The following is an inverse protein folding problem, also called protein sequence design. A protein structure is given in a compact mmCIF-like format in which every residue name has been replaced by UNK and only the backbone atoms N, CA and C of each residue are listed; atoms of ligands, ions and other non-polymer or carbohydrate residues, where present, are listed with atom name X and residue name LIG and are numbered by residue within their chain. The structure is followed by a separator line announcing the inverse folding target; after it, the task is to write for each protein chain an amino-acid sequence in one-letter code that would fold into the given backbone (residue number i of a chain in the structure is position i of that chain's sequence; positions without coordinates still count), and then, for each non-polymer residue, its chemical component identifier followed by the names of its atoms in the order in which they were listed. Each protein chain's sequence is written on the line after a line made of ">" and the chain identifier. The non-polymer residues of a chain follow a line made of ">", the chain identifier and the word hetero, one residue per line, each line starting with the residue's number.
data_IF_811322289257
#
_entry.id   IF_811322289257
#
_cell.length_a   1.000
_cell.length_b   1.000
_cell.length_c   1.000
_cell.angle_alpha   90.00
_cell.angle_beta   90.00
_cell.angle_gamma   90.00
#
_symmetry.space_group_name_H-M   'P 1'
#
loop_
_entity.id
_entity.type
_entity.pdbx_description
1 polymer ?
#
# COMPACT_ATOMS: atom_id res chain seq x y z
N UNK A 1 13.73 -2.71 -14.64
CA UNK A 1 13.35 -4.02 -14.44
C UNK A 1 14.10 -4.55 -14.05
N UNK A 2 13.67 -5.20 -12.78
CA UNK A 2 14.91 -6.68 -12.14
C UNK A 2 14.23 -8.11 -12.90
N UNK A 3 15.01 -8.85 -13.45
CA UNK A 3 14.75 -9.93 -13.85
C UNK A 3 15.72 -11.08 -13.01
N UNK A 4 14.67 -11.88 -12.32
CA UNK A 4 15.13 -12.72 -11.73
C UNK A 4 14.47 -14.00 -11.90
N UNK A 5 14.21 -14.50 -12.87
CA UNK A 5 13.38 -15.56 -14.06
C UNK A 5 11.75 -15.39 -13.69
N UNK A 6 11.31 -16.11 -14.36
CA UNK A 6 9.63 -15.99 -14.44
C UNK A 6 9.18 -17.51 -13.96
N UNK A 7 7.82 -17.90 -13.58
CA UNK A 7 7.17 -19.05 -13.58
C UNK A 7 6.26 -19.36 -14.72
N UNK A 8 6.10 -18.06 -15.45
CA UNK A 8 5.50 -18.35 -16.75
C UNK A 8 5.72 -19.47 -17.73
N UNK A 9 5.57 -20.01 -17.79
CA UNK A 9 5.97 -21.66 -18.12
C UNK A 9 5.73 -21.36 -20.33
N UNK A 10 4.44 -20.53 -20.50
CA UNK A 10 4.72 -19.89 -21.84
C UNK A 10 6.01 -18.83 -22.49
N UNK A 11 6.66 -18.08 -21.53
CA UNK A 11 7.42 -17.39 -22.01
C UNK A 11 8.58 -18.05 -21.72
N UNK A 12 8.93 -19.32 -20.58
CA UNK A 12 9.97 -20.17 -20.86
C UNK A 12 10.14 -20.92 -22.05
N UNK A 13 9.37 -21.22 -22.90
CA UNK A 13 8.87 -22.06 -24.24
C UNK A 13 9.15 -20.97 -25.11
N UNK A 14 8.96 -19.66 -24.86
CA UNK A 14 8.91 -18.73 -26.16
C UNK A 14 10.61 -18.49 -27.04
N UNK A 15 10.64 -18.66 -28.18
CA UNK A 15 11.86 -18.78 -28.26
C UNK A 15 12.27 -17.20 -28.72
N UNK A 16 11.47 -16.69 -28.50
CA UNK A 16 11.76 -14.65 -28.49
C UNK A 16 11.91 -14.30 -27.16
N UNK A 17 11.36 -14.88 -25.93
CA UNK A 17 11.51 -14.20 -24.54
C UNK A 17 13.32 -13.77 -24.60
N UNK A 18 13.14 -12.27 -23.86
CA UNK A 18 14.09 -12.17 -23.88
C UNK A 18 15.47 -12.23 -22.30
N UNK A 19 14.17 -12.27 -21.41
CA UNK A 19 14.28 -12.87 -20.23
C UNK A 19 14.97 -13.92 -19.80
N UNK A 20 15.15 -14.03 -18.34
CA UNK A 20 16.49 -15.51 -17.95
C UNK A 20 15.67 -16.54 -18.02
N UNK A 21 15.39 -17.47 -18.82
CA UNK A 21 15.03 -18.58 -18.62
C UNK A 21 14.97 -20.00 -17.57
N UNK A 22 14.71 -19.08 -16.56
CA UNK A 22 14.50 -20.10 -15.28
C UNK A 22 13.47 -20.05 -14.31
N UNK A 23 13.44 -20.72 -13.54
CA UNK A 23 11.98 -20.37 -12.58
C UNK A 23 12.55 -19.08 -11.84
N UNK A 24 11.45 -18.32 -10.94
CA UNK A 24 11.45 -17.27 -10.44
C UNK A 24 12.27 -17.48 -9.22
N UNK A 25 13.42 -16.75 -8.97
CA UNK A 25 14.28 -16.79 -6.99
C UNK A 25 13.25 -16.43 -6.16
N UNK A 26 12.94 -17.07 -4.89
CA UNK A 26 12.16 -16.78 -3.70
C UNK A 26 13.66 -16.84 -2.63
N UNK A 27 12.53 -16.59 -1.88
CA UNK A 27 13.35 -16.52 -0.02
C UNK A 27 14.43 -15.21 -0.01
N UNK A 28 15.73 -15.56 0.65
CA UNK A 28 16.43 -15.33 0.64
C UNK A 28 17.12 -14.39 -0.55
N UNK A 29 17.32 -15.32 -1.62
CA UNK A 29 18.16 -15.12 -2.83
C UNK A 29 17.18 -14.27 -3.93
N UNK A 30 15.87 -14.07 -3.47
CA UNK A 30 15.25 -12.96 -4.27
C UNK A 30 15.73 -11.54 -3.45
N UNK A 31 15.64 -11.54 -2.33
CA UNK A 31 15.97 -10.53 -1.48
C UNK A 31 16.96 -9.67 -1.20
N UNK A 32 18.11 -10.61 -1.41
CA UNK A 32 19.84 -10.57 -1.62
C UNK A 32 19.44 -9.88 -3.04
N UNK A 33 18.95 -9.77 -3.91
CA UNK A 33 19.55 -9.39 -5.23
C UNK A 33 18.78 -7.72 -5.21
N UNK A 34 17.39 -7.60 -4.28
CA UNK A 34 16.62 -6.64 -3.93
C UNK A 34 17.69 -5.65 -3.43
N UNK A 35 18.42 -5.93 -2.27
CA UNK A 35 18.61 -5.25 -1.40
C UNK A 35 20.10 -4.55 -1.77
N UNK A 36 21.22 -5.48 -3.01
CA UNK A 36 21.97 -4.88 -3.73
C UNK A 36 22.04 -3.81 -4.81
N UNK A 37 20.60 -4.26 -5.28
CA UNK A 37 20.10 -3.02 -6.46
C UNK A 37 19.69 -1.57 -4.97
N UNK A 38 19.09 -1.96 -4.12
CA UNK A 38 18.48 -0.91 -3.49
C UNK A 38 20.16 0.09 -3.16
N UNK A 39 20.73 -0.96 -2.39
CA UNK A 39 22.72 -0.31 -2.46
C UNK A 39 23.24 0.58 -3.16
N UNK A 40 23.13 0.07 -4.63
CA UNK A 40 23.52 0.76 -5.78
C UNK A 40 22.79 2.15 -5.75
N UNK A 41 22.13 1.82 -6.16
CA UNK A 41 21.09 2.88 -6.71
C UNK A 41 21.23 4.13 -5.19
N UNK A 42 21.28 3.70 -3.93
CA UNK A 42 21.48 5.03 -2.81
C UNK A 42 23.01 5.25 -2.66
N UNK A 43 23.52 4.39 -3.50
CA UNK A 43 25.04 5.09 -2.92
C UNK A 43 25.64 5.86 -4.13
N UNK A 44 24.85 5.35 -5.60
CA UNK A 44 24.52 6.48 -6.37
C UNK A 44 24.08 7.65 -6.81
N UNK A 45 22.72 7.99 -5.33
CA UNK A 45 21.92 8.63 -5.76
C UNK A 45 21.08 8.80 -4.47
N UNK A 46 21.95 9.04 -3.60
CA UNK A 46 21.58 9.07 -2.21
C UNK A 46 20.13 9.61 -1.67
N UNK A 47 19.75 10.45 -2.53
CA UNK A 47 18.22 11.51 -2.55
C UNK A 47 17.30 10.96 -3.57
N UNK A 48 17.52 9.60 -4.38
CA UNK A 48 16.76 9.47 -4.82
C UNK A 48 15.19 9.13 -4.15
N UNK A 49 14.02 8.93 -5.46
CA UNK A 49 12.56 8.44 -4.25
C UNK A 49 12.45 7.35 -5.36
N UNK A 50 12.28 5.94 -4.53
CA UNK A 50 12.49 4.62 -5.37
C UNK A 50 10.53 4.31 -5.13
N UNK A 51 10.06 4.13 -6.02
CA UNK A 51 8.78 3.48 -6.02
C UNK A 51 8.98 2.43 -6.62
N UNK A 52 8.27 1.12 -5.91
CA UNK A 52 8.54 -0.06 -6.49
C UNK A 52 6.62 -0.45 -7.01
N UNK A 53 6.83 -0.86 -8.12
CA UNK A 53 5.43 -1.31 -9.03
C UNK A 53 5.50 -2.47 -9.52
N UNK A 54 3.88 -2.84 -9.42
CA UNK A 54 4.42 -4.81 -9.99
C UNK A 54 4.80 -5.86 -9.01
N UNK A 55 4.92 -5.64 -7.79
CA UNK A 55 5.57 -6.84 -7.48
C UNK A 55 3.95 -7.42 -6.87
N UNK A 56 4.29 -8.67 -6.58
CA UNK A 56 3.79 -9.51 -6.09
C UNK A 56 3.50 -9.56 -4.58
N UNK A 57 1.94 -9.87 -4.25
CA UNK A 57 1.70 -9.13 -3.16
C UNK A 57 2.94 -9.59 -1.39
N UNK A 58 3.00 -10.86 -1.61
CA UNK A 58 3.87 -11.22 -0.04
C UNK A 58 5.04 -9.55 -0.69
N UNK A 59 6.02 -9.79 -1.57
CA UNK A 59 6.93 -8.85 -2.23
C UNK A 59 6.80 -7.30 -1.91
N UNK A 60 5.83 -6.66 -1.98
CA UNK A 60 5.52 -5.80 -1.85
C UNK A 60 5.29 -5.46 -0.57
N UNK A 61 4.66 -6.00 0.30
CA UNK A 61 4.86 -5.77 1.98
C UNK A 61 6.15 -5.99 2.67
N UNK A 62 6.43 -7.06 1.74
CA UNK A 62 8.32 -7.56 2.56
C UNK A 62 8.89 -6.39 2.34
N UNK A 63 8.90 -5.82 1.05
CA UNK A 63 9.77 -5.08 0.70
C UNK A 63 9.71 -3.89 1.26
N UNK A 64 8.43 -3.00 1.58
CA UNK A 64 7.40 -1.50 2.20
C UNK A 64 8.19 -1.84 3.51
N UNK A 65 7.96 -3.45 4.11
CA UNK A 65 8.13 -2.89 5.70
C UNK A 65 9.77 -2.92 5.84
N UNK A 66 10.56 -3.68 4.88
CA UNK A 66 12.27 -3.58 5.12
C UNK A 66 12.67 -2.53 4.73
N UNK A 67 12.21 -1.55 4.18
CA UNK A 67 12.97 -0.42 3.07
C UNK A 67 12.20 0.78 3.66
N UNK A 68 11.28 1.11 3.86
CA UNK A 68 10.23 2.26 4.04
C UNK A 68 10.88 3.29 5.36
N UNK A 69 11.75 2.39 6.43
CA UNK A 69 12.56 3.42 7.56
C UNK A 69 14.19 4.12 6.69
N UNK A 70 14.23 3.20 6.22
CA UNK A 70 15.19 2.82 5.92
C UNK A 70 15.61 4.41 4.58
N UNK A 71 14.94 5.02 3.74
CA UNK A 71 15.22 5.61 2.38
C UNK A 71 13.87 6.28 2.18
N UNK A 72 13.74 6.78 1.37
CA UNK A 72 12.23 7.56 1.26
C UNK A 72 12.12 7.04 -0.29
N UNK A 73 11.00 6.07 0.00
CA UNK A 73 10.43 5.06 -1.31
C UNK A 73 9.10 4.51 -0.29
N UNK A 74 8.26 4.17 -1.86
CA UNK A 74 6.74 3.58 -1.60
C UNK A 74 6.48 2.79 -2.85
N UNK A 75 5.50 1.80 -1.98
CA UNK A 75 4.73 1.02 -3.69
C UNK A 75 3.53 1.75 -3.77
N UNK A 76 3.61 1.93 -5.29
CA UNK A 76 2.35 2.30 -5.69
C UNK A 76 0.83 1.53 -5.76
N UNK A 77 1.00 0.21 -5.95
CA UNK A 77 0.29 -0.81 -6.25
C UNK A 77 -0.67 -0.70 -4.33
N UNK A 78 0.07 -0.17 -3.69
CA UNK A 78 -0.10 -0.21 -1.79
C UNK A 78 -0.82 1.32 -1.74
N UNK A 79 0.40 1.90 -1.59
CA UNK A 79 0.39 3.15 -0.79
C UNK A 79 -0.59 4.29 -1.96
N UNK A 80 -0.19 4.13 -3.40
CA UNK A 80 -1.12 5.13 -4.38
C UNK A 80 -2.33 4.91 -4.67
N UNK A 81 -2.52 3.61 -5.03
CA UNK A 81 -3.84 2.87 -5.43
C UNK A 81 -4.92 3.49 -3.76
N UNK A 82 -4.06 3.20 -2.84
CA UNK A 82 -4.46 3.53 -1.39
C UNK A 82 -5.37 5.06 -1.18
N UNK A 83 -4.60 6.27 -1.73
CA UNK A 83 -4.05 7.37 -1.99
C UNK A 83 -5.43 7.76 -2.71
N UNK A 84 -5.52 7.49 -4.11
CA UNK A 84 -6.10 7.76 -5.38
C UNK A 84 -7.73 7.47 -4.75
N UNK A 85 -7.97 6.11 -3.94
CA UNK A 85 -9.15 5.64 -3.70
C UNK A 85 -10.00 6.19 -2.32
N UNK A 86 -9.32 7.08 -1.71
CA UNK A 86 -9.31 6.95 -0.24
C UNK A 86 -10.14 9.07 -0.93
N UNK A 87 -9.16 9.06 -1.58
CA UNK A 87 -9.70 10.30 -2.39
C UNK A 87 -10.79 10.43 -2.71
N UNK A 88 -11.13 9.46 -3.30
CA UNK A 88 -12.83 8.89 -4.01
C UNK A 88 -13.67 9.07 -2.81
N UNK A 89 -13.08 8.15 -1.85
CA UNK A 89 -14.51 7.93 -0.74
C UNK A 89 -14.74 9.40 0.22
N UNK A 90 -13.80 9.95 -0.11
CA UNK A 90 -13.96 11.53 1.01
C UNK A 90 -14.87 12.36 0.13
N UNK A 91 -14.46 12.26 -1.55
CA UNK A 91 -15.05 12.96 -2.02
C UNK A 91 -16.67 12.71 -2.34
N UNK A 92 -16.40 11.55 -2.21
CA UNK A 92 -18.14 10.91 -2.19
C UNK A 92 -18.81 11.59 -1.29
N UNK A 93 -18.67 11.60 0.06
CA UNK A 93 -19.18 12.04 1.61
C UNK A 93 -19.64 13.91 1.06
N UNK A 94 -18.80 14.31 0.83
CA UNK A 94 -18.88 15.64 0.31
C UNK A 94 -19.79 15.63 -0.83
N UNK A 95 -19.75 14.91 -1.72
CA UNK A 95 -20.76 15.03 -2.60
C UNK A 95 -22.15 14.91 -2.58
N UNK A 96 -22.58 14.10 -1.03
CA UNK A 96 -24.00 13.92 -0.32
C UNK A 96 -23.78 15.00 -0.26
N UNK A 97 -23.63 16.17 0.15
CA UNK A 97 -23.81 17.15 1.02
C UNK A 97 -23.44 17.12 2.52
N UNK A 98 -22.70 15.85 2.92
CA UNK A 98 -22.23 15.61 4.50
C UNK A 98 -21.25 16.33 4.77
N UNK A 99 -21.23 16.32 5.95
CA UNK A 99 -19.69 16.56 6.55
C UNK A 99 -18.81 15.42 6.32
N UNK A 100 -17.17 15.79 6.18
CA UNK A 100 -16.46 14.93 6.26
C UNK A 100 -16.29 13.56 7.70
N UNK A 101 -16.71 14.25 8.96
CA UNK A 101 -17.11 13.94 9.75
C UNK A 101 -18.20 12.50 10.03
N UNK A 102 -19.04 12.21 8.69
CA UNK A 102 -19.78 11.26 8.43
C UNK A 102 -18.91 10.51 8.34
N UNK A 103 -17.48 10.18 8.20
CA UNK A 103 -16.93 9.33 6.79
C UNK A 103 -16.93 8.20 7.84
N UNK A 104 -16.69 8.52 9.40
CA UNK A 104 -16.33 7.12 9.92
C UNK A 104 -18.00 6.35 9.88
N UNK A 105 -18.67 6.72 9.87
CA UNK A 105 -20.20 6.19 9.63
C UNK A 105 -20.61 5.13 8.47
N UNK A 106 -19.64 5.22 7.58
CA UNK A 106 -19.75 4.38 5.86
C UNK A 106 -19.58 3.38 6.36
N UNK A 107 -20.52 2.25 5.65
CA UNK A 107 -19.76 0.96 5.36
C UNK A 107 -19.32 0.60 4.65
N UNK A 108 -18.04 0.13 4.71
CA UNK A 108 -17.03 0.23 3.13
C UNK A 108 -16.63 -1.66 2.89
N UNK A 109 -17.16 -1.87 1.67
CA UNK A 109 -16.38 -3.11 1.72
C UNK A 109 -15.87 -3.19 0.75
N UNK A 110 -14.41 -4.39 1.03
CA UNK A 110 -13.48 -4.15 -0.25
C UNK A 110 -13.63 -5.16 -0.77
N UNK A 111 -13.52 -5.44 -2.15
CA UNK A 111 -13.62 -6.76 -2.89
C UNK A 111 -12.16 -6.92 -3.80
N UNK A 112 -11.35 -8.07 -3.18
CA UNK A 112 -10.04 -8.46 -2.95
C UNK A 112 -8.91 -7.96 -2.32
N UNK A 113 -8.60 -9.25 -1.89
CA UNK A 113 -7.36 -9.18 -0.71
C UNK A 113 -5.98 -9.47 -1.15
N UNK A 114 -5.77 -8.66 -2.27
CA UNK A 114 -4.03 -8.03 -3.06
C UNK A 114 -3.74 -6.76 -2.28
N UNK A 115 -2.86 -6.77 -2.86
CA UNK A 115 -1.82 -5.01 -2.14
C UNK A 115 -3.07 -3.86 -2.22
N UNK A 116 -3.67 -4.04 -3.29
CA UNK A 116 -4.50 -2.67 -3.45
C UNK A 116 -5.75 -2.73 -2.57
N UNK A 117 -6.14 -3.37 -2.31
CA UNK A 117 -7.60 -4.16 -1.50
C UNK A 117 -7.01 -3.85 -0.28
N UNK A 118 -6.07 -4.80 -0.01
CA UNK A 118 -5.33 -3.78 1.47
C UNK A 118 -4.61 -3.11 1.41
N UNK A 119 -4.32 -2.18 0.71
CA UNK A 119 -4.02 -0.74 0.65
C UNK A 119 -5.02 0.14 1.27
N UNK A 120 -5.83 -0.15 0.40
CA UNK A 120 -7.16 0.86 0.41
C UNK A 120 -7.90 0.75 1.90
N UNK A 121 -8.14 -0.64 1.90
CA UNK A 121 -8.68 -0.39 3.25
C UNK A 121 -7.54 0.01 4.72
N UNK A 122 -6.28 -0.50 4.91
CA UNK A 122 -5.73 0.20 5.48
C UNK A 122 -5.45 1.73 5.78
N UNK A 123 -5.42 2.24 4.85
CA UNK A 123 -5.38 3.94 4.67
C UNK A 123 -6.65 4.28 4.73
N UNK A 124 -7.88 3.93 4.84
CA UNK A 124 -9.26 4.08 5.26
C UNK A 124 -9.87 3.87 6.39
N UNK A 125 -9.17 2.96 7.39
CA UNK A 125 -9.00 2.56 8.96
C UNK A 125 -8.39 3.85 9.55
N UNK A 126 -7.64 3.94 9.11
CA UNK A 126 -6.19 4.95 9.52
C UNK A 126 -6.82 6.19 9.68
N UNK A 127 -7.52 6.57 8.93
CA UNK A 127 -7.96 7.68 8.69
C UNK A 127 -9.36 7.98 9.34
N UNK A 128 -10.00 6.99 9.98
CA UNK A 128 -11.36 6.82 10.67
C UNK A 128 -10.65 7.03 11.93
N UNK A 129 -9.52 6.48 12.38
CA UNK A 129 -8.84 6.20 13.39
C UNK A 129 -8.31 7.29 13.88
N UNK A 130 -7.42 8.62 12.74
CA UNK A 130 -7.38 9.74 13.33
C UNK A 130 -8.59 10.66 13.38
N UNK A 131 -9.61 10.96 12.85
CA UNK A 131 -10.52 11.26 13.07
C UNK A 131 -11.30 11.49 14.13
N UNK A 132 -11.73 9.70 14.47
CA UNK A 132 -12.63 9.42 15.98
C UNK A 132 -11.40 9.54 16.97
N UNK A 133 -10.04 9.19 16.92
CA UNK A 133 -9.49 9.01 18.45
C UNK A 133 -10.13 7.47 18.69
N UNK A 134 -11.15 6.75 17.76
CA UNK A 134 -11.48 5.44 18.52
C UNK A 134 -10.99 4.18 17.33
N UNK A 135 -9.86 3.24 17.51
CA UNK A 135 -9.44 2.21 16.44
C UNK A 135 -10.89 0.96 16.32
N UNK A 136 -11.52 1.02 17.32
CA UNK A 136 -13.01 0.42 17.53
C UNK A 136 -14.06 0.70 16.37
N UNK A 137 -14.07 1.64 16.07
CA UNK A 137 -14.96 2.29 15.50
C UNK A 137 -15.09 1.92 13.89
N UNK A 138 -13.09 2.04 13.76
CA UNK A 138 -13.03 1.28 12.43
C UNK A 138 -13.06 0.26 12.54
N UNK A 139 -13.15 -0.67 13.12
CA UNK A 139 -12.93 -2.33 12.88
C UNK A 139 -14.81 -2.76 13.09
N UNK A 140 -16.18 -1.78 12.97
CA UNK A 140 -16.64 -2.21 12.90
C UNK A 140 -17.64 -2.09 11.57
N UNK A 141 -17.13 -0.87 10.63
CA UNK A 141 -17.69 -0.28 9.69
C UNK A 141 -16.77 -0.87 8.18
N UNK A 142 -15.47 -1.35 8.34
CA UNK A 142 -14.90 -1.92 7.05
C UNK A 142 -14.79 -4.01 7.37
N UNK A 143 -14.71 -3.73 5.97
CA UNK A 143 -15.65 -5.65 5.93
C UNK A 143 -14.34 -5.21 4.40
N UNK A 144 -13.44 -7.07 4.37
CA UNK A 144 -12.88 -7.49 3.42
C UNK A 144 -13.29 -8.58 2.95
N UNK A 145 -13.56 -9.18 1.07
CA UNK A 145 -13.81 -9.90 0.79
C UNK A 145 -13.01 -10.71 -0.12
N UNK A 146 -12.61 -11.61 -0.61
CA UNK A 146 -11.67 -12.53 -1.40
C UNK A 146 -12.24 -13.65 -2.11
N UNK A 147 -11.97 -13.82 -2.59
CA UNK A 147 -11.93 -15.42 -3.90
C UNK A 147 -12.53 -16.35 -3.19
N UNK A 148 -11.65 -16.76 -2.05
CA UNK A 148 -12.38 -17.93 -0.85
C UNK A 148 -13.31 -17.00 -0.23
N UNK A 149 -14.51 -16.99 -0.23
CA UNK A 149 -15.44 -16.39 0.64
C UNK A 149 -15.41 -16.87 2.02
N UNK A 150 -14.26 -16.16 2.56
CA UNK A 150 -14.31 -15.71 4.28
C UNK A 150 -14.46 -14.39 4.59
N UNK A 151 -16.27 -14.38 4.62
CA UNK A 151 -15.84 -13.24 5.54
C UNK A 151 -15.48 -13.25 6.84
N UNK A 152 -14.29 -12.19 6.93
CA UNK A 152 -13.40 -11.91 8.19
C UNK A 152 -14.35 -10.85 8.40
N UNK A 153 -15.12 -10.68 9.50
CA UNK A 153 -15.63 -10.15 9.92
C UNK A 153 -15.24 -9.71 11.53
N UNK A 154 -14.18 -10.61 11.88
CA UNK A 154 -13.01 -10.16 12.92
C UNK A 154 -11.02 -9.91 12.20
N UNK A 155 -11.04 -9.18 11.61
CA UNK A 155 -9.97 -8.70 11.33
C UNK A 155 -9.01 -8.21 12.78
N UNK A 156 -10.00 -8.18 13.95
CA UNK A 156 -9.48 -7.31 14.74
C UNK A 156 -8.59 -8.18 15.53
N UNK A 157 -7.98 -9.33 15.09
CA UNK A 157 -6.90 -10.34 15.70
C UNK A 157 -5.66 -10.25 14.79
N UNK A 158 -6.09 -9.97 13.53
CA UNK A 158 -4.96 -9.79 12.41
C UNK A 158 -4.05 -8.37 12.94
N UNK A 159 -5.00 -7.38 12.77
CA UNK A 159 -5.19 -5.86 12.37
C UNK A 159 -4.12 -5.21 13.14
N UNK A 160 -4.78 -5.58 15.02
CA UNK A 160 -3.50 -5.05 15.64
C UNK A 160 -2.08 -5.41 15.76
N UNK A 161 -1.68 -6.87 15.34
CA UNK A 161 0.05 -6.58 15.23
C UNK A 161 0.02 -5.96 13.90
N UNK A 162 -0.60 -5.86 12.77
CA UNK A 162 0.13 -5.10 11.61
C UNK A 162 -0.26 -3.82 11.28
N UNK A 163 -1.17 -3.28 12.72
CA UNK A 163 -1.38 -1.77 12.29
C UNK A 163 -0.54 -1.53 13.81
N UNK A 164 -0.50 -1.88 14.45
CA UNK A 164 0.97 -1.51 15.68
C UNK A 164 2.07 -1.03 15.25
N UNK A 165 2.40 -2.34 13.99
CA UNK A 165 4.17 -2.14 13.48
C UNK A 165 3.86 -1.17 12.53
N UNK A 166 2.46 -0.62 12.01
CA UNK A 166 2.63 0.23 10.79
C UNK A 166 2.47 2.30 11.54
N UNK A 167 1.28 2.27 13.16
CA UNK A 167 0.85 3.26 13.22
C UNK A 167 2.29 4.44 14.00
N UNK A 168 3.55 3.46 14.13
CA UNK A 168 5.09 3.93 14.34
C UNK A 168 5.51 4.69 13.54
N UNK A 169 5.43 4.72 12.29
CA UNK A 169 6.27 5.00 11.31
C UNK A 169 5.67 6.03 10.07
N UNK A 170 4.62 6.70 10.31
CA UNK A 170 3.84 7.78 9.25
C UNK A 170 3.51 9.37 9.78
N UNK A 171 5.13 9.55 10.66
CA UNK A 171 5.09 10.80 11.01
C UNK A 171 5.66 12.20 9.62
N UNK A 172 5.86 11.85 8.55
CA UNK A 172 6.41 12.12 7.36
C UNK A 172 5.92 12.79 5.97
N UNK A 173 4.93 11.42 5.35
CA UNK A 173 3.74 11.72 4.38
C UNK A 173 2.77 12.60 4.63
N UNK A 174 2.75 13.00 5.79
CA UNK A 174 1.48 14.25 5.34
C UNK A 174 1.90 15.42 5.05
N UNK A 175 3.29 15.69 5.12
CA UNK A 175 4.13 17.05 4.57
C UNK A 175 3.77 17.36 3.01
N UNK A 176 3.50 16.28 2.10
CA UNK A 176 3.58 16.54 1.35
C UNK A 176 2.01 17.03 1.03
N UNK A 177 0.91 16.66 1.65
CA UNK A 177 -1.04 16.81 1.20
C UNK A 177 -1.47 17.74 1.83
N UNK A 178 -1.10 18.03 2.90
CA UNK A 178 -1.07 18.96 3.67
C UNK A 178 -0.26 20.63 3.77
N UNK A 179 0.78 20.76 3.09
CA UNK A 179 1.42 22.19 2.49
C UNK A 179 0.85 22.87 1.57
N UNK A 180 -0.44 23.15 1.07
CA UNK A 180 -1.10 24.25 0.77
C UNK A 180 -2.68 24.65 1.47
N UNK A 181 -2.58 25.11 2.36
CA UNK A 181 -3.48 25.75 3.40
C UNK A 181 -1.72 27.04 3.72
N UNK A 182 -1.80 27.98 2.75
CA UNK A 182 -1.72 29.43 2.49
C UNK A 182 -1.24 29.88 0.53
N UNK A 183 -2.12 29.48 -0.03
CA UNK A 183 -2.41 30.52 -1.62
C UNK A 183 -3.61 31.06 -1.30
N UNK A 184 -3.44 32.33 -0.92
CA UNK A 184 -4.74 33.03 -0.99
C UNK A 184 -4.98 33.28 -2.60
N UNK A 185 -5.58 32.78 -3.32
CA UNK A 185 -6.16 33.24 -4.68
C UNK A 185 -7.67 34.29 -4.51
N UNK A 186 -7.53 35.41 -3.68
CA UNK A 186 -8.53 36.39 -4.25
C UNK A 186 -7.09 37.86 -4.21
N UNK A 187 -6.55 38.22 -5.38
CA UNK A 187 -6.25 39.25 -6.30
C UNK A 187 -5.41 39.68 -7.04
#
# INVERSE_FOLDING_TARGET
>A
MLDVGTNNLKLIEDPFYLGLRQPRLEGEEYLSIIDEYIEAVLTRWPKAIVQFEDFQMKWAFETLKRYRERFCMFNDDVQGTAGVALAGLLGTVRAQGRSLDDFPNHKIVVVGAGSAGLGVLSMAVQVVVRMTGNAETAAQNFFLLDKDVQFCTSFLAFFILFVQSLLCSFRYVMSFLLCNEDVDFMN
#
